data_IF_714354738388
#
_entry.id   IF_714354738388
#
_cell.length_a   1.000
_cell.length_b   1.000
_cell.length_c   1.000
_cell.angle_alpha   90.00
_cell.angle_beta   90.00
_cell.angle_gamma   90.00
#
_symmetry.space_group_name_H-M   'P 1'
#
loop_
_entity.id
_entity.type
_entity.pdbx_description
1 polymer ?
#
# COMPACT_ATOMS: atom_id res chain seq x y z
N UNK A 1 -17.11 -14.54 19.93
CA UNK A 1 -16.04 -14.98 18.62
C UNK A 1 -15.91 -13.27 17.93
N UNK A 2 -15.91 -12.74 17.60
CA UNK A 2 -16.43 -11.73 16.73
C UNK A 2 -16.47 -12.69 15.08
N UNK A 3 -17.04 -11.99 14.26
CA UNK A 3 -17.44 -12.72 13.08
C UNK A 3 -15.89 -12.80 12.28
N UNK A 4 -15.20 -13.32 11.56
CA UNK A 4 -13.93 -13.21 10.57
C UNK A 4 -14.19 -12.09 9.74
N UNK A 5 -15.27 -11.27 9.75
CA UNK A 5 -15.64 -9.92 9.01
C UNK A 5 -15.21 -8.87 9.77
N UNK A 6 -15.09 -8.90 10.62
CA UNK A 6 -14.64 -7.53 11.49
C UNK A 6 -13.13 -7.80 11.32
N UNK A 7 -12.43 -8.51 11.01
CA UNK A 7 -10.82 -8.37 10.96
C UNK A 7 -10.25 -7.48 9.64
N UNK A 8 -9.53 -6.56 10.21
CA UNK A 8 -8.70 -5.79 9.41
C UNK A 8 -7.65 -6.50 8.15
N UNK A 9 -7.55 -6.54 6.91
CA UNK A 9 -7.41 -6.96 6.15
C UNK A 9 -5.26 -6.61 6.15
N UNK A 10 -4.83 -6.95 5.18
CA UNK A 10 -3.48 -7.09 5.38
C UNK A 10 -3.03 -5.24 4.51
N UNK A 11 -3.61 -4.89 3.81
CA UNK A 11 -3.88 -3.59 3.35
C UNK A 11 -3.99 -2.68 4.54
N UNK A 12 -5.18 -2.76 4.72
CA UNK A 12 -5.85 -1.68 6.39
C UNK A 12 -4.53 -2.58 7.83
N UNK A 13 -3.41 -3.21 7.85
CA UNK A 13 -2.57 -3.20 8.54
C UNK A 13 -2.10 -2.36 8.61
N UNK A 14 -1.22 -2.41 7.01
CA UNK A 14 -0.40 -1.06 6.48
C UNK A 14 -1.15 -0.17 7.43
N UNK A 15 -1.95 0.38 6.67
CA UNK A 15 -2.97 1.63 7.29
C UNK A 15 -2.73 2.31 8.48
N UNK A 16 -3.27 0.70 9.63
CA UNK A 16 -2.78 1.43 10.97
C UNK A 16 -1.72 1.53 11.58
N UNK A 17 -0.72 0.72 10.96
CA UNK A 17 1.09 0.86 11.22
C UNK A 17 1.16 2.38 10.89
N UNK A 18 0.60 2.70 9.32
CA UNK A 18 1.40 4.13 9.17
C UNK A 18 0.85 4.79 10.20
N UNK A 19 -0.67 4.75 10.53
CA UNK A 19 -1.10 6.37 11.46
C UNK A 19 -0.57 6.23 12.24
N UNK A 20 -0.13 5.32 13.17
CA UNK A 20 0.52 5.09 14.41
C UNK A 20 2.12 5.83 13.97
N UNK A 21 2.58 5.15 13.23
CA UNK A 21 3.89 5.95 12.86
C UNK A 21 3.80 7.33 12.56
N UNK A 22 2.55 8.04 11.97
CA UNK A 22 2.97 9.45 11.43
C UNK A 22 2.54 9.81 12.74
N UNK A 23 1.37 9.54 13.73
CA UNK A 23 1.30 10.09 14.67
C UNK A 23 2.14 10.15 15.84
N UNK A 24 2.91 9.14 16.21
CA UNK A 24 4.15 9.14 16.92
C UNK A 24 5.22 10.02 16.39
N UNK A 25 5.41 10.16 15.08
CA UNK A 25 6.84 11.02 14.67
C UNK A 25 5.93 12.40 14.88
N UNK A 26 4.89 13.35 14.83
CA UNK A 26 4.25 13.93 15.62
C UNK A 26 4.20 14.50 16.86
N UNK A 27 4.41 13.35 17.40
CA UNK A 27 4.08 13.19 19.27
C UNK A 27 2.78 13.65 19.76
N UNK A 28 2.07 13.39 18.59
CA UNK A 28 0.40 13.35 19.05
C UNK A 28 -0.11 12.46 20.08
N UNK A 29 -0.44 12.64 21.30
CA UNK A 29 -1.32 11.40 21.98
C UNK A 29 -2.44 11.15 21.61
N UNK A 30 -3.30 10.58 21.90
CA UNK A 30 -4.68 9.51 21.25
C UNK A 30 -5.40 11.03 21.89
N UNK A 31 -5.36 11.31 23.03
CA UNK A 31 -6.44 12.33 23.57
C UNK A 31 -6.38 14.17 22.12
N UNK A 32 -4.99 14.16 21.89
CA UNK A 32 -5.07 15.31 21.52
C UNK A 32 -5.77 14.97 19.89
N UNK A 33 -5.30 13.50 19.21
CA UNK A 33 -5.64 13.27 17.79
C UNK A 33 -7.33 13.13 18.05
N UNK A 34 -7.70 12.84 18.78
CA UNK A 34 -9.27 12.66 19.49
C UNK A 34 -10.15 13.71 19.29
N UNK A 35 -9.40 14.88 19.75
CA UNK A 35 -9.81 16.53 20.30
C UNK A 35 -9.83 16.92 18.82
N UNK A 36 -8.51 16.73 17.87
CA UNK A 36 -8.63 17.50 16.59
C UNK A 36 -9.50 16.91 15.59
N UNK A 37 -10.00 15.40 15.74
CA UNK A 37 -10.52 14.89 14.84
C UNK A 37 -12.29 15.49 15.18
N UNK A 38 -12.38 15.76 16.93
CA UNK A 38 -13.94 16.33 16.76
C UNK A 38 -14.07 17.57 16.71
N UNK A 39 -13.19 18.79 16.57
CA UNK A 39 -12.74 20.08 15.89
C UNK A 39 -12.91 19.97 14.45
N UNK A 40 -12.79 19.14 13.78
CA UNK A 40 -13.43 19.06 12.31
C UNK A 40 -14.42 18.37 12.02
N UNK A 41 -15.69 17.98 12.76
CA UNK A 41 -16.54 17.60 12.95
C UNK A 41 -16.18 16.13 12.90
N UNK A 42 -15.15 15.27 12.76
CA UNK A 42 -14.96 13.54 12.57
C UNK A 42 -14.78 13.01 14.04
N UNK A 43 -15.69 13.25 15.29
CA UNK A 43 -15.50 12.71 16.18
C UNK A 43 -14.86 10.97 16.34
N UNK A 44 -13.74 10.68 16.57
CA UNK A 44 -12.91 9.23 17.16
C UNK A 44 -12.75 9.37 18.31
N UNK A 45 -13.18 8.40 19.38
CA UNK A 45 -12.35 8.47 20.51
C UNK A 45 -11.36 8.08 20.79
N UNK A 46 -10.64 8.08 21.67
CA UNK A 46 -9.05 7.52 22.12
C UNK A 46 -9.40 5.83 21.69
N UNK A 47 -10.04 5.58 22.39
CA UNK A 47 -10.11 3.79 22.51
C UNK A 47 -10.60 3.30 20.75
N UNK A 48 -11.18 4.15 19.99
CA UNK A 48 -11.14 4.05 18.59
C UNK A 48 -10.13 4.24 18.03
N UNK A 49 -9.23 5.20 17.92
CA UNK A 49 -7.81 5.15 17.76
C UNK A 49 -6.88 4.41 17.99
N UNK A 50 -6.85 3.45 19.43
CA UNK A 50 -5.96 2.87 19.72
C UNK A 50 -6.36 1.11 18.91
N UNK A 51 -7.63 0.92 18.93
CA UNK A 51 -8.26 -0.20 18.02
C UNK A 51 -7.80 0.18 16.42
N UNK A 52 -7.57 1.48 15.86
CA UNK A 52 -7.75 1.58 14.84
C UNK A 52 -5.70 1.23 14.42
N UNK A 53 -5.13 1.88 15.44
CA UNK A 53 -3.87 1.32 14.96
C UNK A 53 -3.43 0.03 15.88
N UNK A 54 -4.08 -0.79 16.49
CA UNK A 54 -4.45 -2.02 16.82
C UNK A 54 -4.54 -2.97 15.69
N UNK A 55 -4.98 -2.68 14.63
CA UNK A 55 -5.98 -3.39 13.57
C UNK A 55 -7.24 -4.52 13.76
N UNK A 56 -7.64 -3.29 15.23
CA UNK A 56 -8.76 -3.76 15.53
C UNK A 56 -10.28 -3.44 15.16
N UNK A 57 -9.89 -2.30 14.74
CA UNK A 57 -11.10 -1.37 13.67
C UNK A 57 -10.50 -1.06 12.27
N UNK A 58 -11.39 -1.41 11.59
CA UNK A 58 -11.18 -0.76 10.35
C UNK A 58 -11.21 0.61 10.16
N UNK A 59 -10.15 1.16 9.33
CA UNK A 59 -10.50 2.57 9.14
C UNK A 59 -11.79 2.67 7.53
N UNK A 60 -12.35 3.28 7.67
CA UNK A 60 -13.35 3.90 6.10
C UNK A 60 -13.04 5.27 5.55
N UNK A 61 -13.45 5.26 4.44
CA UNK A 61 -13.40 6.44 3.75
C UNK A 61 -12.83 7.73 4.49
N UNK A 62 -14.21 8.19 5.38
CA UNK A 62 -14.14 9.38 5.93
C UNK A 62 -13.39 9.16 7.31
N UNK A 63 -13.27 8.55 7.88
CA UNK A 63 -12.23 8.08 9.29
C UNK A 63 -10.89 8.96 8.38
N UNK A 64 -10.22 8.06 7.15
CA UNK A 64 -9.04 7.93 6.44
C UNK A 64 -8.81 9.26 6.06
N UNK A 65 -9.79 10.10 5.35
CA UNK A 65 -9.67 11.68 4.89
C UNK A 65 -9.38 12.55 6.13
N UNK A 66 -10.47 12.62 7.26
CA UNK A 66 -9.78 13.18 8.41
C UNK A 66 -9.17 12.74 9.11
N UNK A 67 -8.13 11.64 9.15
CA UNK A 67 -6.90 11.48 10.04
C UNK A 67 -5.95 12.13 8.95
N UNK A 68 -5.86 11.66 7.81
CA UNK A 68 -5.24 12.31 7.18
C UNK A 68 -4.56 13.79 6.90
N UNK A 69 -5.82 14.62 7.35
CA UNK A 69 -6.11 16.13 6.98
C UNK A 69 -5.80 17.06 8.28
N UNK A 70 -5.90 16.01 9.46
CA UNK A 70 -5.33 16.72 10.85
C UNK A 70 -3.83 16.05 11.06
N UNK A 71 -3.63 14.75 10.51
CA UNK A 71 -1.94 14.37 10.59
C UNK A 71 -1.43 15.04 9.55
N UNK A 72 -1.91 16.31 9.17
CA UNK A 72 -1.39 16.96 7.80
C UNK A 72 -0.02 15.77 6.86
N UNK A 73 -0.82 14.60 6.24
CA UNK A 73 -0.14 13.60 5.47
C UNK A 73 -0.69 13.67 4.08
N UNK A 74 -0.70 13.29 2.88
CA UNK A 74 -1.41 12.60 1.65
C UNK A 74 -2.17 11.20 1.89
N UNK A 75 -3.71 11.14 1.95
CA UNK A 75 -3.89 9.67 1.76
C UNK A 75 -3.49 8.49 1.66
N UNK A 76 -2.64 8.80 0.43
CA UNK A 76 -1.85 7.88 -0.75
C UNK A 76 -0.53 7.62 0.67
N UNK A 77 0.03 8.32 1.48
CA UNK A 77 1.29 8.05 1.81
C UNK A 77 0.68 7.73 3.50
N UNK A 78 -0.02 7.68 3.68
CA UNK A 78 -0.89 6.89 4.84
C UNK A 78 -1.12 5.10 4.19
N UNK A 79 -1.81 4.97 2.90
CA UNK A 79 -1.51 3.93 2.45
C UNK A 79 -0.56 3.52 2.15
N UNK A 80 -0.04 3.57 1.41
CA UNK A 80 1.16 3.59 1.14
C UNK A 80 2.68 3.84 1.68
N UNK A 81 3.19 3.54 2.98
CA UNK A 81 4.80 4.29 3.13
C UNK A 81 5.45 4.61 2.13
N UNK A 82 5.71 6.21 1.63
CA UNK A 82 6.74 6.39 0.81
C UNK A 82 8.32 6.07 1.14
N UNK A 83 8.64 5.26 2.15
CA UNK A 83 10.07 5.12 2.19
C UNK A 83 9.63 3.98 2.34
N UNK A 84 8.79 2.51 1.62
CA UNK A 84 8.26 1.41 1.38
C UNK A 84 8.89 1.04 -0.13
N UNK A 85 10.12 1.66 -0.82
CA UNK A 85 10.27 2.22 -2.02
C UNK A 85 11.31 -0.01 -2.18
N UNK A 86 11.05 -0.60 -3.13
CA UNK A 86 11.16 -1.90 -3.77
C UNK A 86 10.71 -2.70 -2.55
N UNK A 87 9.34 -2.81 -1.39
CA UNK A 87 8.73 -3.72 -1.23
C UNK A 87 7.45 -4.10 -1.36
N UNK A 88 7.23 -5.53 -0.78
CA UNK A 88 6.02 -5.79 -1.17
C UNK A 88 4.90 -5.39 -0.54
N UNK A 89 3.92 -5.07 -1.72
CA UNK A 89 2.17 -3.92 -0.67
C UNK A 89 1.62 -5.56 -0.81
N UNK A 90 0.81 -5.88 0.28
CA UNK A 90 0.15 -6.78 0.67
C UNK A 90 -1.44 -6.43 0.44
N UNK A 91 -2.18 -6.19 -0.76
CA UNK A 91 -3.31 -5.76 -0.70
C UNK A 91 -4.51 -6.51 -0.46
N UNK A 92 -4.15 -7.94 -0.94
CA UNK A 92 -4.70 -9.06 -0.14
C UNK A 92 -4.22 -9.70 0.63
N UNK A 93 -4.18 -10.86 1.10
CA UNK A 93 -3.66 -11.80 1.84
C UNK A 93 -3.29 -13.16 0.68
N UNK A 94 -3.41 -12.96 -0.90
CA UNK A 94 -2.38 -13.62 -1.55
C UNK A 94 -2.13 -12.44 -2.65
N UNK A 95 -3.03 -11.90 -3.04
CA UNK A 95 -2.18 -10.31 -3.98
C UNK A 95 -1.15 -9.43 -2.99
N UNK A 96 0.16 -9.53 -3.89
CA UNK A 96 1.26 -8.06 -3.26
C UNK A 96 1.46 -7.98 -4.75
N UNK A 97 1.92 -6.44 -4.11
CA UNK A 97 2.46 -5.64 -4.99
C UNK A 97 3.59 -4.79 -4.91
N UNK A 98 4.66 -4.37 -5.84
CA UNK A 98 5.01 -3.10 -5.36
C UNK A 98 4.63 -2.05 -5.04
N UNK A 99 5.16 -1.59 -3.49
CA UNK A 99 4.76 -0.59 -3.23
C UNK A 99 4.54 0.97 -3.96
N UNK A 100 5.98 1.28 -4.75
CA UNK A 100 5.86 2.54 -5.51
C UNK A 100 4.79 1.92 -6.53
N UNK A 101 4.69 1.09 -7.39
CA UNK A 101 3.92 0.97 -8.32
C UNK A 101 1.92 1.05 -7.64
N UNK A 102 1.64 0.46 -6.56
CA UNK A 102 0.45 1.15 -6.11
C UNK A 102 0.24 2.27 -6.05
N UNK A 103 1.32 2.78 -5.35
CA UNK A 103 1.59 4.28 -4.95
C UNK A 103 1.08 5.14 -5.94
N UNK A 104 1.90 4.73 -7.34
CA UNK A 104 1.67 5.40 -8.40
C UNK A 104 0.18 5.47 -9.07
N UNK A 105 -0.96 4.13 -9.20
CA UNK A 105 -1.35 3.94 -9.37
C UNK A 105 -3.04 4.38 -8.30
N UNK A 106 -2.52 4.46 -7.14
CA UNK A 106 -3.39 5.21 -6.01
C UNK A 106 -3.59 7.03 -6.64
N UNK A 107 -2.31 7.56 -7.22
CA UNK A 107 -2.26 8.63 -7.47
C UNK A 107 -2.94 9.09 -8.81
N UNK A 108 -3.54 7.89 -9.61
CA UNK A 108 -4.12 8.07 -11.03
C UNK A 108 -2.97 8.02 -11.99
N UNK A 109 -1.92 7.81 -12.09
CA UNK A 109 -1.28 6.67 -12.59
C UNK A 109 -1.65 6.09 -13.86
N UNK A 110 -1.53 5.86 -15.26
CA UNK A 110 -1.83 5.55 -16.12
C UNK A 110 -1.13 4.05 -16.15
N UNK A 111 -1.18 3.17 -15.07
CA UNK A 111 -0.58 1.92 -14.94
C UNK A 111 -1.58 0.66 -15.15
N UNK A 112 -1.14 0.08 -15.25
CA UNK A 112 -1.42 -1.32 -14.65
C UNK A 112 -0.74 -2.54 -13.41
N UNK A 113 -1.27 -2.38 -12.52
CA UNK A 113 -0.62 -3.24 -11.38
C UNK A 113 -0.92 -4.49 -11.85
N UNK A 114 0.71 -5.00 -11.73
CA UNK A 114 1.10 -6.63 -11.84
C UNK A 114 1.33 -7.26 -10.37
N UNK A 115 0.81 -8.50 -10.01
CA UNK A 115 1.09 -9.00 -8.99
C UNK A 115 2.75 -9.53 -8.81
N UNK A 116 3.31 -8.61 -7.55
CA UNK A 116 4.50 -9.09 -7.37
C UNK A 116 4.45 -10.53 -7.13
N UNK A 117 4.95 -11.04 -8.68
CA UNK A 117 5.30 -12.22 -8.96
C UNK A 117 6.77 -12.67 -8.83
N UNK A 118 7.05 -13.83 -8.29
CA UNK A 118 8.38 -14.52 -7.91
C UNK A 118 9.18 -13.42 -9.51
N UNK A 119 10.22 -13.15 -10.09
CA UNK A 119 10.80 -13.12 -11.35
C UNK A 119 10.69 -14.48 -11.98
N UNK A 120 10.90 -15.69 -11.48
CA UNK A 120 10.82 -16.72 -12.41
C UNK A 120 9.23 -16.59 -13.12
N UNK A 121 8.49 -16.15 -12.65
CA UNK A 121 6.85 -16.45 -12.92
C UNK A 121 6.82 -15.04 -14.25
N UNK A 122 7.38 -14.62 -14.77
CA UNK A 122 7.23 -13.74 -15.58
C UNK A 122 8.42 -14.14 -16.80
N UNK A 123 9.31 -15.12 -16.25
CA UNK A 123 9.99 -15.56 -17.70
C UNK A 123 9.14 -16.51 -18.36
N UNK A 124 8.11 -17.31 -17.77
CA UNK A 124 7.80 -18.43 -17.81
C UNK A 124 6.60 -17.79 -18.91
N UNK A 125 6.39 -16.79 -19.63
CA UNK A 125 5.26 -16.68 -20.45
C UNK A 125 5.99 -16.56 -22.05
N UNK A 126 5.53 -16.53 -23.50
CA UNK A 126 5.54 -15.88 -24.35
C UNK A 126 6.25 -14.23 -24.89
N UNK A 127 7.33 -14.05 -25.75
CA UNK A 127 7.45 -13.01 -25.70
C UNK A 127 6.96 -11.57 -25.96
N UNK A 128 5.67 -12.19 -26.62
CA UNK A 128 4.67 -11.28 -26.92
C UNK A 128 3.79 -10.83 -25.62
N UNK A 129 3.88 -11.29 -24.96
CA UNK A 129 2.93 -11.39 -23.83
C UNK A 129 4.04 -10.86 -22.59
N UNK A 130 4.72 -10.57 -22.58
CA UNK A 130 5.88 -10.45 -21.57
C UNK A 130 6.45 -8.57 -22.01
N UNK A 131 5.82 -7.93 -23.32
CA UNK A 131 6.09 -7.18 -23.70
C UNK A 131 4.57 -5.69 -22.77
N UNK A 132 3.36 -6.97 -23.06
CA UNK A 132 2.58 -5.89 -22.58
C UNK A 132 2.47 -6.21 -20.94
N UNK A 133 3.15 -7.11 -20.08
CA UNK A 133 2.94 -7.72 -18.78
C UNK A 133 4.39 -6.54 -18.53
N UNK A 134 5.15 -5.81 -18.85
CA UNK A 134 6.07 -5.32 -18.18
C UNK A 134 5.63 -3.79 -18.86
N UNK A 135 5.15 -3.40 -19.59
CA UNK A 135 4.71 -1.74 -20.00
C UNK A 135 4.32 -0.50 -18.73
N UNK A 136 3.40 -1.51 -17.78
CA UNK A 136 3.39 -0.91 -16.40
C UNK A 136 4.44 -0.74 -15.20
N UNK A 137 5.36 -1.88 -15.90
CA UNK A 137 6.35 -1.53 -14.34
C UNK A 137 7.43 -0.11 -15.05
N UNK A 138 7.97 0.46 -13.09
CA UNK A 138 8.90 1.17 -13.41
C UNK A 138 10.38 0.97 -14.66
N UNK A 139 10.48 2.03 -15.10
CA UNK A 139 11.26 2.32 -16.13
C UNK A 139 12.86 1.32 -15.71
N UNK A 140 13.85 1.27 -14.37
CA UNK A 140 14.72 0.64 -13.95
C UNK A 140 14.05 -1.06 -14.04
N UNK A 141 13.16 -1.10 -13.24
CA UNK A 141 12.82 -2.33 -13.14
C UNK A 141 12.35 -3.38 -14.65
N UNK A 142 11.85 -2.85 -15.77
CA UNK A 142 11.57 -2.98 -17.31
C UNK A 142 12.74 -3.20 -17.87
N UNK A 143 14.17 -2.41 -17.56
CA UNK A 143 15.00 -2.26 -18.27
C UNK A 143 15.85 -3.86 -17.38
N UNK A 144 15.65 -4.26 -16.17
CA UNK A 144 16.20 -5.41 -15.87
C UNK A 144 15.58 -6.63 -16.24
N UNK A 145 14.24 -6.42 -16.23
CA UNK A 145 13.51 -7.57 -16.49
C UNK A 145 13.47 -8.18 -17.89
N UNK A 146 13.42 -7.15 -19.14
CA UNK A 146 13.75 -7.14 -20.31
C UNK A 146 15.22 -7.83 -20.65
N UNK A 147 16.56 -6.95 -19.82
CA UNK A 147 17.61 -7.75 -19.70
C UNK A 147 17.75 -9.47 -19.65
N UNK A 148 17.07 -9.53 -18.66
CA UNK A 148 17.47 -11.22 -17.99
C UNK A 148 16.72 -12.01 -19.36
N UNK A 149 15.58 -11.82 -19.34
CA UNK A 149 14.81 -12.21 -20.83
C UNK A 149 15.43 -12.28 -21.97
N UNK A 150 16.39 -11.37 -22.64
CA UNK A 150 17.07 -11.48 -23.56
C UNK A 150 18.52 -12.51 -23.28
N UNK A 151 18.62 -12.24 -22.20
CA UNK A 151 19.85 -13.52 -21.74
C UNK A 151 19.28 -14.76 -22.01
N UNK A 152 17.93 -15.35 -21.21
CA UNK A 152 16.80 -16.82 -21.10
C UNK A 152 17.08 -17.20 -22.77
N UNK A 153 16.71 -16.42 -23.87
CA UNK A 153 15.89 -16.44 -24.54
C UNK A 153 17.66 -16.48 -26.07
N UNK A 154 18.60 -16.13 -25.59
CA UNK A 154 19.67 -16.42 -25.87
C UNK A 154 20.70 -17.67 -25.79
N UNK A 155 20.53 -18.57 -24.33
CA UNK A 155 20.79 -19.48 -23.93
C UNK A 155 19.91 -20.78 -24.27
N UNK A 156 19.05 -20.54 -24.69
CA UNK A 156 18.25 -21.43 -25.88
C UNK A 156 17.91 -21.90 -27.37
N UNK A 157 18.74 -20.92 -27.70
CA UNK A 157 19.07 -20.94 -29.48
C UNK A 157 20.51 -21.46 -29.54
#
# INVERSE_FOLDING_TARGET
MPSEDTRVGPAGEVLAASIKRVRTARRLSYAELSRQLADIGRPIPELGLRRIELGERRVDYDDLLAISYVLQIAPVDLMVNKDATNESYPMTSELKFEAESVREWIRGADIRLAPFAAPEAIFAVPGTVIFDAIQWMPTERRKEVMRRWLEQDEDQS
#
